data_IF_308599689985
#
_entry.id   IF_308599689985
#
_cell.length_a   1.000
_cell.length_b   1.000
_cell.length_c   1.000
_cell.angle_alpha   90.00
_cell.angle_beta   90.00
_cell.angle_gamma   90.00
#
_symmetry.space_group_name_H-M   'P 1'
#
loop_
_entity.id
_entity.type
_entity.pdbx_description
1 polymer ?
#
# COMPACT_ATOMS: atom_id res chain seq x y z
N UNK A 1 5.10 -24.52 -4.34
CA UNK A 1 5.31 -24.92 -2.84
C UNK A 1 4.02 -25.98 -3.17
N UNK A 2 4.82 -27.43 -2.36
CA UNK A 2 3.27 -28.28 -2.27
C UNK A 2 2.59 -28.32 -1.19
N UNK A 3 3.26 -28.21 0.44
CA UNK A 3 2.30 -27.89 1.59
C UNK A 3 2.36 -26.57 1.88
N UNK A 4 1.33 -26.13 2.34
CA UNK A 4 1.51 -25.03 3.36
C UNK A 4 1.37 -25.42 4.99
N UNK A 5 1.36 -24.81 6.09
CA UNK A 5 0.81 -25.17 7.28
C UNK A 5 -0.59 -24.80 7.19
N UNK A 6 -1.07 -25.47 8.06
CA UNK A 6 -2.85 -25.78 8.48
C UNK A 6 -2.82 -25.46 9.89
N UNK A 7 -3.88 -24.71 10.30
CA UNK A 7 -5.07 -25.01 11.32
C UNK A 7 -5.58 -26.55 11.56
N UNK A 8 -5.73 -27.12 12.86
CA UNK A 8 -7.07 -28.33 13.37
C UNK A 8 -8.24 -27.51 12.37
N UNK A 9 -8.58 -26.64 12.84
CA UNK A 9 -9.97 -26.05 13.29
C UNK A 9 -10.56 -24.92 13.06
N UNK A 10 -11.42 -24.25 12.46
CA UNK A 10 -11.74 -22.92 12.21
C UNK A 10 -12.70 -22.37 12.91
N UNK A 11 -11.66 -21.17 13.61
CA UNK A 11 -12.62 -20.67 14.73
C UNK A 11 -13.87 -19.72 14.37
N UNK A 12 -14.74 -19.71 14.51
CA UNK A 12 -15.80 -19.32 14.13
C UNK A 12 -16.16 -18.25 14.53
N UNK A 13 -16.06 -18.05 15.92
CA UNK A 13 -16.08 -16.85 16.57
C UNK A 13 -15.39 -15.99 15.73
N UNK A 14 -13.78 -16.36 15.79
CA UNK A 14 -13.04 -14.90 15.10
C UNK A 14 -13.88 -14.76 13.85
N UNK A 15 -14.44 -15.81 12.99
CA UNK A 15 -14.58 -15.23 11.54
C UNK A 15 -15.62 -14.13 11.76
N UNK A 16 -16.76 -14.38 12.47
CA UNK A 16 -18.02 -13.66 12.75
C UNK A 16 -17.08 -12.26 13.10
N UNK A 17 -16.32 -12.05 14.06
CA UNK A 17 -16.00 -11.03 14.81
C UNK A 17 -15.09 -10.42 13.26
N UNK A 18 -14.23 -11.10 12.43
CA UNK A 18 -13.05 -10.21 11.32
C UNK A 18 -14.28 -10.00 10.30
N UNK A 19 -15.37 -10.74 9.91
CA UNK A 19 -16.57 -9.80 9.46
C UNK A 19 -16.97 -8.66 9.61
N UNK A 20 -17.49 -8.91 10.93
CA UNK A 20 -17.65 -7.46 11.78
C UNK A 20 -17.31 -6.57 11.88
N UNK A 21 -15.89 -6.75 11.84
CA UNK A 21 -15.01 -5.28 11.70
C UNK A 21 -14.74 -5.04 10.07
N UNK A 22 -15.16 -5.72 9.30
CA UNK A 22 -15.34 -5.46 7.58
C UNK A 22 -16.10 -4.58 7.04
N UNK A 23 -16.93 -5.44 7.43
CA UNK A 23 -18.50 -4.37 7.43
C UNK A 23 -18.47 -2.61 7.88
N UNK A 24 -17.71 -2.86 9.62
CA UNK A 24 -17.26 -2.06 10.34
C UNK A 24 -16.35 -0.60 9.35
N UNK A 25 -15.18 -1.66 9.23
CA UNK A 25 -14.44 -0.42 8.01
C UNK A 25 -15.07 0.27 6.78
N UNK A 26 -15.79 -0.70 6.23
CA UNK A 26 -17.04 -0.30 4.98
C UNK A 26 -17.89 0.74 5.29
N UNK A 27 -18.75 1.05 6.18
CA UNK A 27 -18.82 1.91 6.98
C UNK A 27 -18.02 3.31 7.63
N UNK A 28 -17.15 2.57 7.92
CA UNK A 28 -16.64 3.92 8.23
C UNK A 28 -15.57 4.52 7.23
N UNK A 29 -14.97 3.93 6.18
CA UNK A 29 -14.87 4.60 4.65
C UNK A 29 -15.59 5.23 3.89
N UNK A 30 -16.88 4.84 3.91
CA UNK A 30 -18.32 5.23 3.50
C UNK A 30 -18.37 6.88 4.05
N UNK A 31 -18.24 7.17 5.39
CA UNK A 31 -18.63 7.81 6.42
C UNK A 31 -17.29 9.18 6.26
N UNK A 32 -16.09 8.39 5.99
CA UNK A 32 -15.15 9.43 5.86
C UNK A 32 -15.10 9.96 4.02
N UNK A 33 -15.40 9.63 3.26
CA UNK A 33 -15.98 10.05 1.81
C UNK A 33 -17.06 10.77 1.55
N UNK A 34 -18.11 10.59 2.37
CA UNK A 34 -19.67 11.54 2.06
C UNK A 34 -18.91 12.55 2.84
N UNK A 35 -18.56 12.58 4.24
CA UNK A 35 -18.75 14.01 5.70
C UNK A 35 -16.92 14.64 5.00
N UNK A 36 -15.78 14.24 4.83
CA UNK A 36 -14.38 14.44 4.55
C UNK A 36 -13.92 15.06 3.18
N UNK A 37 -14.05 13.78 2.25
CA UNK A 37 -13.74 14.31 1.15
C UNK A 37 -14.89 14.94 -0.10
N UNK A 38 -16.01 14.21 0.18
CA UNK A 38 -17.04 15.46 -0.72
C UNK A 38 -16.96 17.05 -0.57
N UNK A 39 -17.01 17.41 1.07
CA UNK A 39 -16.77 18.70 0.88
C UNK A 39 -15.86 19.05 0.04
N UNK A 40 -14.69 18.80 0.20
CA UNK A 40 -13.50 19.92 -0.05
C UNK A 40 -13.37 19.67 -1.82
N UNK A 41 -14.20 18.15 -2.35
CA UNK A 41 -14.02 18.22 -3.91
C UNK A 41 -15.75 18.37 -4.69
N UNK A 42 -16.28 19.06 -3.95
CA UNK A 42 -17.71 19.54 -4.42
C UNK A 42 -17.45 20.80 -5.15
N UNK A 43 -17.38 20.93 -6.44
CA UNK A 43 -16.81 22.45 -7.28
C UNK A 43 -18.16 23.34 -6.63
N UNK A 44 -17.38 24.51 -5.87
CA UNK A 44 -18.85 25.79 -6.13
C UNK A 44 -18.93 25.85 -7.17
N UNK A 45 -20.00 26.18 -7.93
CA UNK A 45 -20.32 26.48 -9.36
C UNK A 45 -19.69 27.87 -9.04
N UNK A 46 -18.96 27.97 -10.44
CA UNK A 46 -18.35 29.42 -10.69
C UNK A 46 -16.96 30.10 -10.19
N UNK A 47 -15.75 29.07 -9.27
CA UNK A 47 -15.07 29.58 -9.15
C UNK A 47 -13.74 29.37 -9.82
N UNK A 48 -13.32 30.33 -10.63
CA UNK A 48 -11.91 29.55 -11.53
C UNK A 48 -10.65 28.76 -10.83
N UNK A 49 -10.42 28.19 -11.15
CA UNK A 49 -9.09 26.95 -10.64
C UNK A 49 -8.02 27.81 -10.20
N UNK A 50 -8.00 28.50 -9.51
CA UNK A 50 -6.66 28.94 -8.62
C UNK A 50 -5.44 28.05 -7.82
N UNK A 51 -4.22 28.36 -8.02
CA UNK A 51 -3.48 27.72 -7.33
C UNK A 51 -3.44 27.41 -5.74
N UNK A 52 -3.92 28.72 -5.44
CA UNK A 52 -4.13 29.09 -3.77
C UNK A 52 -5.07 27.78 -3.66
N UNK A 53 -6.15 27.80 -4.34
CA UNK A 53 -7.47 26.48 -4.15
C UNK A 53 -6.69 25.19 -4.12
N UNK A 54 -5.81 24.93 -5.34
CA UNK A 54 -5.26 23.64 -5.82
C UNK A 54 -4.32 23.27 -4.54
N UNK A 55 -3.74 24.20 -3.52
CA UNK A 55 -2.58 23.83 -2.40
C UNK A 55 -3.67 23.68 -0.80
N UNK A 56 -4.74 24.28 -1.13
CA UNK A 56 -5.58 23.85 0.15
C UNK A 56 -6.42 22.95 -0.03
N UNK A 57 -6.80 22.43 -0.89
CA UNK A 57 -7.71 21.49 -1.46
C UNK A 57 -6.73 20.22 -0.81
N UNK A 58 -5.16 20.08 -1.19
CA UNK A 58 -4.43 18.85 -1.14
C UNK A 58 -4.16 19.03 0.44
N UNK A 59 -3.71 19.92 1.08
CA UNK A 59 -3.72 20.19 2.49
C UNK A 59 -5.25 19.65 3.13
N UNK A 60 -6.27 19.83 2.79
CA UNK A 60 -8.08 19.34 3.58
C UNK A 60 -7.65 17.94 2.95
N UNK A 61 -7.22 17.39 2.28
CA UNK A 61 -7.07 15.82 1.76
C UNK A 61 -6.27 15.38 2.60
N UNK A 62 -5.27 15.89 3.50
CA UNK A 62 -3.92 14.56 3.94
C UNK A 62 -5.10 13.86 5.04
N UNK A 63 -5.66 15.16 5.34
CA UNK A 63 -6.44 13.72 6.89
C UNK A 63 -7.16 12.93 6.43
N UNK A 64 -8.13 12.97 5.77
CA UNK A 64 -9.06 11.72 5.76
C UNK A 64 -8.19 10.35 4.25
N UNK A 65 -6.93 11.46 4.08
CA UNK A 65 -6.23 10.32 2.94
C UNK A 65 -5.35 9.75 3.90
N UNK A 66 -4.74 10.18 5.12
CA UNK A 66 -4.00 8.78 5.98
C UNK A 66 -5.12 8.08 6.51
N UNK A 67 -6.26 8.76 6.67
CA UNK A 67 -7.40 7.76 7.30
C UNK A 67 -7.62 6.81 6.56
N UNK A 68 -8.38 6.89 5.44
CA UNK A 68 -8.38 6.01 4.42
C UNK A 68 -7.04 4.68 3.84
N UNK A 69 -6.11 5.22 3.93
CA UNK A 69 -4.64 4.37 3.79
C UNK A 69 -4.61 3.56 4.94
N UNK A 70 -4.66 4.44 5.95
CA UNK A 70 -4.64 2.85 7.40
C UNK A 70 -5.90 2.14 7.32
N UNK A 71 -7.33 2.93 7.16
CA UNK A 71 -8.59 1.80 7.21
C UNK A 71 -8.55 0.79 6.60
N UNK A 72 -7.90 1.30 4.80
CA UNK A 72 -8.11 0.13 3.70
C UNK A 72 -6.73 -0.85 4.08
N UNK A 73 -6.11 -0.72 4.91
CA UNK A 73 -4.47 -1.60 5.24
C UNK A 73 -5.76 -2.66 6.01
N UNK A 74 -6.22 -1.93 7.47
CA UNK A 74 -6.58 -2.78 7.90
C UNK A 74 -7.39 -3.45 7.79
N UNK A 75 -8.52 -3.29 6.79
CA UNK A 75 -9.85 -3.50 6.55
C UNK A 75 -9.51 -4.96 5.64
N UNK A 76 -8.11 -4.51 4.26
CA UNK A 76 -8.07 -5.70 3.81
C UNK A 76 -6.88 -6.40 4.18
N UNK A 77 -5.42 -5.79 4.39
CA UNK A 77 -4.43 -6.77 5.05
C UNK A 77 -4.62 -7.71 5.92
N UNK A 78 -5.18 -6.74 6.77
CA UNK A 78 -5.66 -7.67 8.44
C UNK A 78 -6.67 -7.53 8.27
N UNK A 79 -7.76 -7.71 8.17
CA UNK A 79 -9.08 -8.23 8.37
C UNK A 79 -9.08 -9.25 7.13
N UNK A 80 -9.33 -8.97 5.92
CA UNK A 80 -10.33 -9.91 4.79
C UNK A 80 -8.63 -10.94 4.26
N UNK A 81 -7.77 -10.20 4.85
CA UNK A 81 -6.56 -11.62 4.62
C UNK A 81 -6.53 -12.77 5.46
N UNK A 82 -7.15 -12.16 6.88
CA UNK A 82 -7.30 -13.38 8.32
C UNK A 82 -8.13 -13.92 7.96
N UNK A 83 -9.45 -13.80 7.82
CA UNK A 83 -10.55 -13.83 7.64
C UNK A 83 -10.21 -14.99 6.40
N UNK A 84 -10.07 -14.84 5.21
CA UNK A 84 -9.91 -15.94 4.28
C UNK A 84 -8.67 -17.26 4.43
N UNK A 85 -7.75 -16.71 5.49
CA UNK A 85 -6.50 -17.46 6.00
C UNK A 85 -7.56 -18.47 6.97
N UNK A 86 -8.34 -17.65 7.83
CA UNK A 86 -9.12 -18.35 8.57
C UNK A 86 -10.02 -19.74 8.07
N UNK A 87 -10.84 -19.47 7.16
CA UNK A 87 -11.68 -20.20 6.51
C UNK A 87 -10.94 -21.14 5.79
N UNK A 88 -9.82 -20.91 5.16
CA UNK A 88 -9.18 -21.58 4.42
C UNK A 88 -8.21 -22.86 5.08
N UNK A 89 -8.12 -22.74 6.58
CA UNK A 89 -6.99 -22.92 7.87
C UNK A 89 -5.70 -22.74 7.38
N UNK A 90 -5.46 -21.64 6.80
CA UNK A 90 -4.18 -21.33 6.29
C UNK A 90 -3.26 -20.60 7.69
N UNK A 91 -2.37 -21.33 8.40
CA UNK A 91 -1.46 -21.18 9.15
C UNK A 91 -0.73 -19.95 9.21
N UNK A 92 -0.15 -19.95 8.18
CA UNK A 92 1.08 -18.66 7.79
C UNK A 92 0.55 -17.33 7.80
N UNK A 93 -0.06 -16.24 8.59
CA UNK A 93 -0.34 -14.64 8.77
C UNK A 93 -0.10 -13.67 8.83
N UNK A 94 1.09 -14.11 8.33
CA UNK A 94 2.48 -12.74 8.14
C UNK A 94 2.36 -11.86 6.96
N UNK A 95 0.86 -11.76 6.44
CA UNK A 95 0.70 -10.72 5.91
C UNK A 95 1.63 -9.38 5.90
N UNK A 96 1.99 -8.99 6.65
CA UNK A 96 2.61 -7.44 7.41
C UNK A 96 3.56 -7.90 8.16
N UNK A 97 4.43 -6.68 8.45
CA UNK A 97 4.89 -6.58 9.74
C UNK A 97 4.79 -5.13 10.15
N UNK A 98 5.88 -5.05 10.86
CA UNK A 98 5.58 -3.49 12.18
C UNK A 98 6.53 -2.42 11.00
N UNK A 99 5.67 -2.68 9.63
CA UNK A 99 5.79 -1.47 8.74
C UNK A 99 6.21 0.65 9.66
N UNK A 100 5.14 0.62 10.13
CA UNK A 100 4.61 1.53 10.98
C UNK A 100 6.29 2.69 11.61
N UNK A 101 7.10 1.38 11.99
CA UNK A 101 8.17 1.64 13.15
C UNK A 101 9.37 1.93 12.22
N UNK A 102 8.84 1.62 10.61
CA UNK A 102 10.56 1.68 9.56
C UNK A 102 11.14 2.93 9.40
N UNK A 103 12.41 2.76 9.36
CA UNK A 103 13.28 4.07 9.25
C UNK A 103 13.72 4.50 7.96
N UNK A 104 13.76 3.36 7.40
CA UNK A 104 13.93 3.24 5.93
C UNK A 104 12.81 3.08 4.65
N UNK A 105 12.99 3.63 3.44
CA UNK A 105 11.89 3.18 2.35
C UNK A 105 11.64 1.90 1.96
N UNK A 106 13.11 1.36 1.81
CA UNK A 106 13.32 -0.12 1.48
C UNK A 106 13.02 -1.17 2.79
N UNK A 107 12.65 -0.85 3.78
CA UNK A 107 12.11 -1.67 4.95
C UNK A 107 10.33 -1.66 4.94
N UNK A 108 10.31 0.41 4.58
CA UNK A 108 8.64 0.23 4.42
C UNK A 108 8.16 -1.14 3.22
N UNK A 109 8.88 -0.63 2.22
CA UNK A 109 8.27 -1.93 0.89
C UNK A 109 8.50 -2.91 1.83
N UNK A 110 9.19 -4.04 1.86
CA UNK A 110 9.52 -5.22 2.77
C UNK A 110 7.97 -5.50 3.13
N UNK A 111 7.46 -4.65 4.43
CA UNK A 111 7.24 -4.99 5.63
C UNK A 111 5.69 -4.87 5.37
N UNK A 112 5.21 -3.54 4.81
CA UNK A 112 3.79 -3.02 4.27
C UNK A 112 3.38 -4.21 3.65
N UNK A 113 3.44 -4.93 2.95
CA UNK A 113 2.82 -6.38 2.27
C UNK A 113 3.24 -7.21 1.52
N UNK A 114 3.84 -8.54 2.73
CA UNK A 114 4.50 -9.04 2.62
C UNK A 114 4.50 -10.15 1.59
N UNK A 115 3.31 -10.58 1.22
CA UNK A 115 2.60 -11.25 0.30
C UNK A 115 2.71 -10.77 -1.18
N UNK A 116 2.98 -9.34 -1.64
CA UNK A 116 3.26 -8.91 -2.65
C UNK A 116 4.87 -8.65 -2.68
N UNK A 117 5.25 -8.22 -1.59
CA UNK A 117 6.53 -7.83 -1.98
C UNK A 117 7.50 -9.29 -2.14
N UNK A 118 7.14 -10.49 -1.44
CA UNK A 118 8.11 -12.02 -1.84
C UNK A 118 7.44 -12.57 -2.89
N UNK A 119 6.31 -12.59 -3.19
CA UNK A 119 6.28 -12.76 -5.48
C UNK A 119 6.93 -11.54 -5.72
N UNK A 120 7.17 -9.99 -5.81
CA UNK A 120 7.75 -9.20 -6.48
C UNK A 120 9.25 -9.83 -6.44
N UNK A 121 9.83 -9.57 -5.28
CA UNK A 121 11.39 -10.64 -4.82
C UNK A 121 11.65 -11.58 -5.39
N UNK A 122 11.08 -12.39 -5.27
CA UNK A 122 11.15 -14.25 -5.63
C UNK A 122 11.02 -14.52 -7.26
N UNK A 123 9.67 -13.37 -7.72
CA UNK A 123 9.86 -13.88 -9.05
C UNK A 123 10.05 -12.82 -9.93
N UNK A 124 10.09 -11.47 -9.54
CA UNK A 124 10.90 -10.08 -10.89
C UNK A 124 12.07 -10.15 -9.96
N UNK A 125 12.66 -9.78 -9.06
CA UNK A 125 14.04 -9.39 -8.74
C UNK A 125 15.02 -10.50 -9.06
N UNK A 126 14.46 -11.90 -8.44
CA UNK A 126 15.77 -12.64 -7.84
C UNK A 126 15.85 -13.53 -10.01
N UNK A 127 14.95 -13.77 -10.39
CA UNK A 127 14.82 -14.20 -11.30
C UNK A 127 15.29 -13.15 -12.38
N UNK A 128 15.21 -12.01 -12.22
CA UNK A 128 16.17 -11.15 -13.11
C UNK A 128 17.44 -11.22 -12.83
N UNK A 129 17.76 -11.28 -11.75
CA UNK A 129 19.16 -11.63 -11.25
C UNK A 129 20.34 -12.70 -12.19
N UNK A 130 19.10 -13.80 -11.90
CA UNK A 130 19.59 -15.17 -12.31
C UNK A 130 19.95 -14.52 -13.88
N UNK A 131 18.98 -14.43 -14.63
CA UNK A 131 19.31 -13.95 -15.94
C UNK A 131 20.30 -12.78 -16.19
N UNK A 132 20.85 -12.06 -15.55
CA UNK A 132 21.32 -11.27 -15.85
C UNK A 132 23.03 -11.67 -15.31
N UNK A 133 23.03 -12.74 -15.20
CA UNK A 133 24.43 -13.39 -14.03
C UNK A 133 24.80 -12.61 -12.71
N UNK A 134 23.50 -11.98 -11.91
CA UNK A 134 23.92 -11.27 -10.92
C UNK A 134 24.67 -9.52 -11.16
N UNK A 135 25.19 -9.07 -12.44
CA UNK A 135 25.47 -8.25 -12.31
C UNK A 135 24.91 -7.02 -12.52
N UNK A 136 23.58 -7.03 -12.39
CA UNK A 136 22.56 -5.65 -12.93
C UNK A 136 21.74 -5.50 -11.59
N UNK A 137 22.49 -4.98 -10.48
CA UNK A 137 21.50 -5.21 -9.44
C UNK A 137 20.69 -4.17 -9.08
N UNK A 138 21.34 -2.84 -9.86
CA UNK A 138 20.16 -1.63 -9.55
C UNK A 138 19.41 -1.75 -10.76
N UNK A 139 19.88 -2.38 -12.27
CA UNK A 139 18.34 -2.87 -13.14
C UNK A 139 17.53 -3.57 -12.46
N UNK A 140 17.90 -4.48 -11.63
CA UNK A 140 16.32 -5.48 -11.53
C UNK A 140 16.20 -4.99 -10.32
N UNK A 141 16.62 -4.13 -9.15
CA UNK A 141 15.41 -3.39 -8.69
C UNK A 141 14.72 -2.19 -9.47
N UNK A 142 15.04 -1.60 -10.36
CA UNK A 142 14.29 -0.40 -11.01
C UNK A 142 12.79 -1.55 -11.82
N UNK A 143 13.62 -2.74 -12.18
CA UNK A 143 12.47 -3.09 -13.15
C UNK A 143 10.79 -3.57 -12.60
N UNK A 144 11.55 -4.03 -11.03
CA UNK A 144 10.39 -4.52 -10.01
C UNK A 144 9.45 -3.20 -9.75
N UNK A 145 10.38 -2.02 -9.46
CA UNK A 145 9.82 -0.39 -9.01
C UNK A 145 8.92 -0.52 -10.37
N UNK A 146 9.34 -0.65 -11.78
CA UNK A 146 8.68 -0.25 -13.20
C UNK A 146 7.45 -0.91 -13.38
N UNK A 147 7.67 -2.48 -12.45
CA UNK A 147 6.40 -3.53 -13.17
C UNK A 147 5.15 -3.16 -11.71
N UNK A 148 5.74 -2.84 -10.75
CA UNK A 148 4.67 -2.12 -9.36
C UNK A 148 4.10 -0.85 -9.96
N UNK A 149 5.24 0.14 -10.24
CA UNK A 149 4.30 1.28 -10.94
C UNK A 149 3.26 0.99 -12.07
N UNK A 150 3.69 0.52 -13.17
CA UNK A 150 3.01 0.43 -14.28
C UNK A 150 1.54 -0.58 -13.83
N UNK A 151 1.78 -1.66 -12.81
CA UNK A 151 0.51 -2.14 -12.40
C UNK A 151 -0.67 -1.51 -11.62
N UNK A 152 0.21 -0.85 -10.42
CA UNK A 152 -1.03 0.29 -9.89
C UNK A 152 -1.59 1.32 -10.87
N UNK A 153 -1.28 1.89 -11.89
CA UNK A 153 -1.60 2.35 -12.83
C UNK A 153 -2.56 2.11 -13.34
N UNK A 154 -2.39 0.94 -13.78
CA UNK A 154 -3.48 0.01 -14.44
C UNK A 154 -4.51 -0.27 -14.10
N UNK A 155 -4.33 -0.52 -12.61
CA UNK A 155 -5.26 -0.70 -11.99
C UNK A 155 -6.54 0.73 -11.34
N UNK A 156 -5.83 1.67 -11.03
CA UNK A 156 -6.29 2.98 -11.07
C UNK A 156 -7.03 3.80 -12.53
N UNK A 157 -6.29 3.35 -13.58
CA UNK A 157 -7.07 3.49 -14.61
C UNK A 157 -8.21 3.10 -15.08
N UNK A 158 -8.31 1.37 -14.47
CA UNK A 158 -9.44 0.68 -15.01
C UNK A 158 -11.11 0.79 -14.33
N UNK A 159 -9.83 1.13 -12.97
CA UNK A 159 -11.22 1.84 -11.85
C UNK A 159 -11.82 2.58 -11.96
N UNK A 160 -11.15 3.60 -12.16
CA UNK A 160 -11.89 5.35 -12.64
C UNK A 160 -11.99 5.35 -13.56
N UNK A 161 -11.92 4.58 -14.48
CA UNK A 161 -12.13 4.81 -16.08
C UNK A 161 -11.28 5.95 -17.03
N UNK A 162 -10.52 6.21 -16.32
CA UNK A 162 -9.83 7.38 -17.26
C UNK A 162 -8.22 7.30 -16.63
N UNK A 163 -7.07 7.60 -17.87
CA UNK A 163 -5.98 8.02 -18.04
C UNK A 163 -5.18 8.88 -17.10
N UNK A 164 -4.60 9.14 -16.06
CA UNK A 164 -3.45 10.05 -15.93
C UNK A 164 -2.44 9.62 -14.76
N UNK A 165 -1.74 9.38 -15.12
CA UNK A 165 -0.28 8.92 -14.96
C UNK A 165 0.29 9.13 -13.67
N UNK A 166 -0.15 10.24 -12.53
CA UNK A 166 0.70 10.82 -11.54
C UNK A 166 0.64 9.63 -10.44
N UNK A 167 0.60 8.44 -10.29
CA UNK A 167 0.88 7.30 -9.59
C UNK A 167 1.75 6.77 -9.89
N UNK A 168 1.98 6.49 -11.65
CA UNK A 168 2.92 5.65 -12.33
C UNK A 168 4.25 6.76 -11.41
N UNK A 169 4.32 8.41 -12.10
CA UNK A 169 5.56 8.98 -11.54
C UNK A 169 6.07 9.46 -10.66
N UNK A 170 4.64 9.07 -9.22
CA UNK A 170 4.78 9.19 -8.20
C UNK A 170 5.97 7.93 -7.44
N UNK A 171 5.25 6.86 -7.81
CA UNK A 171 6.07 5.82 -7.41
C UNK A 171 7.88 5.56 -8.51
N UNK A 172 7.80 5.32 -9.49
CA UNK A 172 9.47 5.28 -10.70
C UNK A 172 10.05 6.55 -10.14
N UNK A 173 9.54 8.02 -9.58
CA UNK A 173 10.39 9.12 -9.50
C UNK A 173 10.78 9.06 -7.40
N UNK A 174 9.65 9.29 -6.72
CA UNK A 174 9.77 9.07 -5.54
C UNK A 174 10.34 8.21 -5.04
N UNK A 175 9.25 7.34 -5.77
CA UNK A 175 10.13 5.98 -4.97
C UNK A 175 11.00 4.93 -4.67
N UNK A 176 11.62 5.67 -6.07
CA UNK A 176 13.55 5.56 -6.34
C UNK A 176 14.19 5.91 -5.51
N UNK A 177 14.10 7.43 -5.93
CA UNK A 177 14.92 8.45 -5.25
C UNK A 177 14.80 8.12 -3.61
N UNK A 178 13.46 7.92 -3.20
CA UNK A 178 13.59 7.48 -1.67
C UNK A 178 13.91 6.51 -1.09
N UNK A 179 14.14 5.23 -1.88
CA UNK A 179 14.68 4.18 -1.44
C UNK A 179 16.22 4.26 -2.14
N UNK A 180 16.56 5.00 -2.80
CA UNK A 180 18.17 4.76 -2.40
C UNK A 180 18.88 5.93 -1.64
N UNK A 181 18.10 7.43 -1.11
CA UNK A 181 18.22 8.21 -0.27
C UNK A 181 17.80 7.50 1.60
N UNK A 182 17.00 6.62 1.53
CA UNK A 182 16.66 6.60 2.78
C UNK A 182 16.72 5.32 2.81
N UNK A 183 18.08 4.53 2.66
CA UNK A 183 18.35 3.64 2.94
C UNK A 183 18.66 2.55 4.13
N UNK A 184 18.60 1.84 4.39
CA UNK A 184 18.79 0.55 6.03
C UNK A 184 19.65 1.37 7.13
N UNK A 185 20.84 2.14 6.62
CA UNK A 185 21.86 2.54 7.58
C UNK A 185 21.42 3.65 8.09
N UNK A 186 20.80 4.75 7.82
CA UNK A 186 19.93 5.19 8.67
C UNK A 186 18.44 4.99 9.31
N UNK A 187 19.22 4.60 10.64
CA UNK A 187 18.31 4.30 11.85
C UNK A 187 17.80 4.80 12.86
N UNK A 188 17.88 6.54 12.54
CA UNK A 188 17.87 7.31 13.91
C UNK A 188 16.02 7.58 13.26
N UNK A 189 15.45 7.97 14.67
CA UNK A 189 14.20 8.43 14.60
C UNK A 189 13.54 9.32 13.79
N UNK A 190 14.30 10.14 13.63
CA UNK A 190 14.06 11.12 12.83
C UNK A 190 13.63 10.99 11.34
N UNK A 191 14.18 10.04 10.57
CA UNK A 191 13.93 9.14 9.42
C UNK A 191 12.15 8.21 9.28
N UNK A 192 11.64 7.99 10.42
CA UNK A 192 10.66 7.49 11.13
C UNK A 192 9.42 8.51 10.65
N UNK A 193 9.77 9.79 11.98
CA UNK A 193 9.05 11.31 11.10
C UNK A 193 8.78 11.79 9.63
N UNK A 194 10.36 11.48 8.72
CA UNK A 194 10.31 11.82 7.46
C UNK A 194 9.53 10.81 6.69
N UNK A 195 9.18 9.68 7.07
CA UNK A 195 8.70 9.13 6.59
C UNK A 195 6.82 9.00 6.28
N UNK A 196 6.82 9.60 7.55
CA UNK A 196 5.16 10.07 7.78
C UNK A 196 4.70 11.20 7.74
N UNK A 197 6.04 11.88 7.11
CA UNK A 197 5.83 13.28 6.48
C UNK A 197 5.04 13.54 5.08
#
# INVERSE_FOLDING_TARGET
RESYPRNNQIRWKYVAITLGKILACLFYGYFILVRLCIPVFRPETNQPFSKRTMVLAVFHSILPGIMLLLLCFFAFLHCWLNLFGELLRFADRMFYKDWWNSTSFANYYRTWNVVVHDWLYYYGYRDFLWLSNRRFRAAAMLSVFIVSAVVHEYALAMGFGFFYPVMFLLFAVFGVAFNFTMNDKRQSPVFNVIMWA
#
